data_IF_688082714906
#
_entry.id   IF_688082714906
#
_cell.length_a   1.000
_cell.length_b   1.000
_cell.length_c   1.000
_cell.angle_alpha   90.00
_cell.angle_beta   90.00
_cell.angle_gamma   90.00
#
_symmetry.space_group_name_H-M   'P 1'
#
loop_
_entity.id
_entity.type
_entity.pdbx_description
1 polymer ?
#
# COMPACT_ATOMS: atom_id res chain seq x y z
N UNK A 1 -23.32 2.06 11.88
CA UNK A 1 -21.48 1.57 11.85
C UNK A 1 -21.67 0.48 11.79
N UNK A 2 -21.07 -0.27 10.83
CA UNK A 2 -20.40 -1.17 11.15
C UNK A 2 -19.38 -1.39 12.20
N UNK A 3 -19.19 -2.43 13.09
CA UNK A 3 -18.60 -2.30 13.84
C UNK A 3 -17.23 -3.25 13.31
N UNK A 4 -16.44 -2.32 13.11
CA UNK A 4 -15.04 -2.90 12.12
C UNK A 4 -14.21 -3.80 12.88
N UNK A 5 -14.03 -3.62 14.29
CA UNK A 5 -13.48 -4.39 14.89
C UNK A 5 -14.21 -6.21 14.74
N UNK A 6 -15.18 -6.23 14.49
CA UNK A 6 -15.62 -7.61 14.09
C UNK A 6 -15.27 -8.12 12.96
N UNK A 7 -14.87 -7.86 11.34
CA UNK A 7 -14.35 -8.17 10.16
C UNK A 7 -13.01 -8.42 10.19
N UNK A 8 -12.15 -7.85 10.64
CA UNK A 8 -10.61 -8.02 10.86
C UNK A 8 -10.19 -8.60 11.80
N UNK A 9 -10.68 -8.27 12.71
CA UNK A 9 -10.07 -9.46 14.35
C UNK A 9 -10.85 -11.03 14.40
N UNK A 10 -9.84 -11.51 14.80
CA UNK A 10 -9.69 -13.20 14.69
C UNK A 10 -9.34 -13.95 13.66
N UNK A 11 -10.38 -13.92 12.48
CA UNK A 11 -10.27 -14.59 11.34
C UNK A 11 -9.19 -14.52 10.59
N UNK A 12 -7.88 -13.39 10.04
CA UNK A 12 -7.19 -12.84 9.69
C UNK A 12 -6.06 -12.81 10.09
N UNK A 13 -6.06 -12.66 11.57
CA UNK A 13 -4.80 -12.68 12.64
C UNK A 13 -4.77 -13.06 13.50
N UNK A 14 -4.20 -14.57 13.29
CA UNK A 14 -4.13 -15.24 14.59
C UNK A 14 -3.03 -15.13 15.27
N UNK A 15 -3.30 -15.33 16.99
CA UNK A 15 -2.31 -15.18 17.84
C UNK A 15 -1.08 -16.28 17.66
N UNK A 16 -0.44 -15.82 16.77
CA UNK A 16 0.84 -16.24 16.70
C UNK A 16 2.24 -15.45 18.09
N UNK A 17 3.10 -16.15 18.16
CA UNK A 17 4.08 -15.81 19.33
C UNK A 17 5.06 -16.09 19.55
N UNK A 18 5.58 -16.54 18.15
CA UNK A 18 6.88 -17.17 17.25
C UNK A 18 7.16 -15.57 16.88
N UNK A 19 8.74 -15.37 16.89
CA UNK A 19 9.91 -14.67 16.85
C UNK A 19 9.45 -13.13 15.92
N UNK A 20 9.06 -12.35 16.56
CA UNK A 20 9.02 -10.96 15.18
C UNK A 20 9.48 -10.34 14.29
N UNK A 21 9.53 -10.75 12.98
CA UNK A 21 10.43 -10.33 12.36
C UNK A 21 10.42 -8.72 12.35
N UNK A 22 11.52 -8.21 12.67
CA UNK A 22 11.80 -6.81 12.44
C UNK A 22 11.17 -6.35 11.12
N UNK A 23 10.81 -4.95 10.92
CA UNK A 23 9.97 -4.17 10.02
C UNK A 23 11.31 -4.25 8.67
N UNK A 24 10.52 -4.97 7.64
CA UNK A 24 11.81 -5.31 7.22
C UNK A 24 12.99 -4.17 6.61
N UNK A 25 13.96 -3.88 7.11
CA UNK A 25 14.99 -3.17 7.18
C UNK A 25 15.31 -2.92 5.20
N UNK A 26 15.66 -1.95 4.88
CA UNK A 26 16.44 -1.84 3.51
C UNK A 26 17.86 -1.82 3.64
N UNK A 27 18.49 -2.72 3.70
CA UNK A 27 19.81 -2.94 4.08
C UNK A 27 20.17 -3.28 2.45
N UNK A 28 20.65 -2.06 1.68
CA UNK A 28 21.03 -1.52 0.38
C UNK A 28 22.72 -2.68 0.57
N UNK A 29 23.03 -3.81 -0.19
CA UNK A 29 24.14 -4.16 -0.65
C UNK A 29 23.30 -4.93 -1.78
N UNK A 30 24.00 -4.48 -3.35
CA UNK A 30 23.75 -5.25 -4.58
C UNK A 30 23.61 -6.98 -4.73
N UNK A 31 23.16 -7.33 -3.32
CA UNK A 31 22.57 -8.64 -3.60
C UNK A 31 21.08 -9.19 -3.33
N UNK A 32 20.84 -9.98 -4.12
CA UNK A 32 19.61 -10.20 -4.36
C UNK A 32 18.29 -9.88 -3.21
N UNK A 33 16.94 -9.44 -3.65
CA UNK A 33 15.76 -8.91 -3.01
C UNK A 33 15.79 -10.49 -2.24
N UNK A 34 15.67 -10.55 -0.96
CA UNK A 34 15.51 -11.37 0.54
C UNK A 34 13.98 -11.49 0.41
N UNK A 35 13.37 -12.24 -0.60
CA UNK A 35 11.55 -12.42 -0.41
C UNK A 35 11.16 -12.73 0.71
N UNK A 36 10.19 -12.16 1.61
CA UNK A 36 9.70 -12.81 2.86
C UNK A 36 8.65 -14.42 2.06
N UNK A 37 8.03 -15.31 3.28
CA UNK A 37 7.75 -16.26 2.69
C UNK A 37 6.25 -15.90 3.22
N UNK A 38 4.82 -15.97 2.95
CA UNK A 38 3.84 -15.80 3.38
C UNK A 38 3.54 -15.81 4.86
N UNK A 39 4.45 -16.71 5.40
CA UNK A 39 3.97 -16.88 7.02
C UNK A 39 4.85 -15.80 7.48
N UNK A 40 6.13 -15.23 6.75
CA UNK A 40 6.53 -14.30 7.59
C UNK A 40 5.78 -12.36 7.56
N UNK A 41 5.06 -12.45 5.86
CA UNK A 41 4.09 -11.26 5.62
C UNK A 41 3.02 -11.66 6.74
N UNK A 42 2.82 -12.88 6.64
CA UNK A 42 1.40 -13.80 8.02
C UNK A 42 1.61 -12.77 9.78
N UNK A 43 2.74 -13.21 9.72
CA UNK A 43 2.98 -12.12 11.17
C UNK A 43 3.94 -11.22 11.35
N UNK A 44 4.08 -10.43 10.25
CA UNK A 44 4.40 -9.02 10.06
C UNK A 44 3.22 -8.33 9.96
N UNK A 45 2.16 -8.60 9.16
CA UNK A 45 0.85 -7.60 9.59
C UNK A 45 -0.07 -8.07 10.46
N UNK A 46 0.28 -9.45 11.46
CA UNK A 46 -0.48 -10.23 12.84
C UNK A 46 -0.38 -8.80 13.38
N UNK A 47 1.49 -8.58 14.08
CA UNK A 47 2.16 -7.87 15.15
C UNK A 47 1.52 -5.92 14.49
N UNK A 48 1.70 -5.81 12.82
CA UNK A 48 1.25 -4.61 12.91
C UNK A 48 -0.03 -4.08 13.34
N UNK A 49 -1.10 -5.40 13.10
CA UNK A 49 -2.20 -4.76 13.83
C UNK A 49 -2.71 -4.63 15.20
N UNK A 50 -1.67 -4.58 16.06
CA UNK A 50 -1.66 -4.54 17.47
C UNK A 50 -0.94 -3.40 17.71
N UNK A 51 -0.41 -2.65 16.62
CA UNK A 51 0.20 -1.29 16.99
C UNK A 51 -0.99 -0.31 17.08
N UNK A 52 -0.76 0.28 18.46
CA UNK A 52 -1.71 1.59 18.34
C UNK A 52 -1.00 2.82 18.63
N UNK A 53 -0.71 3.06 17.32
CA UNK A 53 -0.13 4.46 17.16
C UNK A 53 -0.51 5.58 17.31
N UNK A 54 -1.27 6.59 17.00
CA UNK A 54 -2.46 7.70 17.20
C UNK A 54 -2.84 7.68 18.48
N UNK A 55 -2.39 8.55 19.46
CA UNK A 55 -3.10 9.73 20.39
C UNK A 55 -4.11 10.09 20.01
N UNK A 56 -5.57 9.65 20.15
CA UNK A 56 -6.81 10.41 19.40
C UNK A 56 -7.47 11.54 20.88
N UNK A 57 -6.48 11.27 21.97
CA UNK A 57 -6.67 12.50 22.72
C UNK A 57 -6.28 13.92 22.28
N UNK A 58 -5.30 13.88 21.09
CA UNK A 58 -5.01 14.96 20.30
C UNK A 58 -5.71 15.56 19.95
N UNK A 59 -6.03 17.30 19.98
CA UNK A 59 -7.16 17.95 19.35
C UNK A 59 -6.60 18.06 17.66
N UNK A 60 -8.10 17.92 17.25
CA UNK A 60 -8.40 17.48 15.78
C UNK A 60 -8.75 19.24 15.08
N UNK A 61 -7.18 20.03 15.08
CA UNK A 61 -7.53 21.70 14.65
C UNK A 61 -6.56 21.48 13.85
N UNK A 62 -8.03 22.50 12.43
CA UNK A 62 -7.40 23.08 11.07
C UNK A 62 -7.54 24.48 11.06
N UNK A 63 -6.72 25.32 10.61
CA UNK A 63 -6.66 26.85 9.95
C UNK A 63 -7.68 26.25 9.28
N UNK A 64 -8.17 27.92 8.73
CA UNK A 64 -9.13 27.71 7.45
C UNK A 64 -8.49 27.63 6.63
N UNK A 65 -7.31 28.11 6.22
CA UNK A 65 -5.68 28.22 5.35
C UNK A 65 -5.73 26.63 5.11
N UNK A 66 -4.97 26.09 5.95
CA UNK A 66 -4.92 24.41 5.53
C UNK A 66 -6.24 23.34 5.42
N UNK A 67 -7.28 24.11 5.99
CA UNK A 67 -8.95 23.20 5.86
C UNK A 67 -8.72 23.49 4.14
N UNK A 68 -8.59 24.51 3.88
CA UNK A 68 -9.24 24.96 1.84
C UNK A 68 -8.13 24.42 1.42
N UNK A 69 -7.06 23.67 1.64
CA UNK A 69 -5.42 23.26 0.81
C UNK A 69 -5.83 21.92 1.10
N UNK A 70 -6.10 20.92 2.27
CA UNK A 70 -6.05 19.54 2.33
C UNK A 70 -7.66 19.15 2.22
N UNK A 71 -8.36 19.79 2.30
CA UNK A 71 -10.20 18.92 2.92
C UNK A 71 -10.37 17.78 1.69
N UNK A 72 -10.42 18.78 0.41
CA UNK A 72 -10.75 17.52 -0.54
C UNK A 72 -9.99 16.61 -1.46
N UNK A 73 -8.52 16.83 -0.80
CA UNK A 73 -7.62 15.73 -1.08
C UNK A 73 -7.83 14.22 -0.03
N UNK A 74 -8.40 14.81 1.30
CA UNK A 74 -8.21 14.01 2.68
C UNK A 74 -9.30 13.22 2.02
N UNK A 75 -10.92 14.17 1.54
CA UNK A 75 -11.90 13.60 1.59
C UNK A 75 -11.88 11.87 0.71
N UNK A 76 -10.98 12.86 -0.74
CA UNK A 76 -11.15 11.33 -1.92
C UNK A 76 -9.87 10.54 -1.49
N UNK A 77 -8.83 10.88 -0.65
CA UNK A 77 -8.21 9.71 -0.46
C UNK A 77 -9.01 8.92 0.92
N UNK A 78 -9.56 9.27 1.86
CA UNK A 78 -10.43 8.37 2.68
C UNK A 78 -11.21 7.54 1.75
N UNK A 79 -11.58 8.20 0.76
CA UNK A 79 -12.79 6.87 0.09
C UNK A 79 -12.21 5.92 -0.44
N UNK A 80 -10.79 6.14 -1.21
CA UNK A 80 -9.95 5.70 -1.58
C UNK A 80 -9.46 4.08 -1.23
N UNK A 81 -8.95 4.11 0.58
CA UNK A 81 -8.84 3.71 1.57
C UNK A 81 -10.03 2.92 2.19
N UNK A 82 -11.05 2.63 1.92
CA UNK A 82 -12.31 2.03 2.55
C UNK A 82 -12.91 0.54 1.31
N UNK A 83 -11.92 0.48 0.38
CA UNK A 83 -12.24 -0.86 -0.75
C UNK A 83 -12.23 -1.74 0.47
N UNK A 84 -13.34 -2.48 -0.07
CA UNK A 84 -13.98 -4.23 0.24
C UNK A 84 -12.95 -5.02 -0.07
N UNK A 85 -11.47 -4.87 -0.50
CA UNK A 85 -11.01 -6.01 -1.50
C UNK A 85 -11.30 -6.83 -2.39
N UNK A 86 -13.16 -7.38 -2.37
CA UNK A 86 -13.35 -8.03 -3.08
C UNK A 86 -12.73 -8.74 -4.17
N UNK A 87 -12.60 -7.50 -5.19
CA UNK A 87 -12.07 -8.38 -6.50
C UNK A 87 -10.53 -8.97 -6.45
N UNK A 88 -9.62 -8.17 -5.25
CA UNK A 88 -8.25 -8.29 -5.03
C UNK A 88 -8.16 -9.52 -4.71
N UNK A 89 -9.35 -10.15 -3.71
CA UNK A 89 -9.21 -11.27 -2.86
C UNK A 89 -9.68 -12.02 -4.06
N UNK A 90 -10.67 -12.44 -4.91
CA UNK A 90 -10.62 -12.77 -5.86
C UNK A 90 -10.17 -13.57 -7.08
N UNK A 91 -9.35 -12.28 -7.27
CA UNK A 91 -7.93 -12.86 -8.14
C UNK A 91 -6.92 -13.18 -7.47
N UNK A 92 -6.98 -13.22 -6.27
CA UNK A 92 -5.61 -13.96 -5.52
C UNK A 92 -6.75 -15.53 -5.35
N UNK A 93 -7.70 -15.67 -4.87
CA UNK A 93 -7.91 -16.75 -5.22
C UNK A 93 -7.76 -17.94 -5.97
N UNK A 94 -8.12 -17.11 -7.46
CA UNK A 94 -7.93 -17.67 -8.49
C UNK A 94 -6.47 -18.04 -8.92
N UNK A 95 -5.36 -17.08 -9.11
CA UNK A 95 -3.79 -17.82 -8.41
C UNK A 95 -3.26 -18.60 -7.51
N UNK A 96 -4.21 -18.81 -6.08
CA UNK A 96 -3.47 -19.65 -5.52
C UNK A 96 -3.85 -20.82 -5.59
N UNK A 97 -5.18 -20.90 -5.88
CA UNK A 97 -5.89 -22.50 -6.77
C UNK A 97 -4.38 -23.16 -7.55
N UNK A 98 -4.08 -22.20 -8.64
CA UNK A 98 -3.27 -22.39 -9.64
C UNK A 98 -1.84 -22.60 -9.20
N UNK A 99 -1.23 -21.86 -8.20
CA UNK A 99 -0.18 -22.22 -7.42
C UNK A 99 -0.52 -23.77 -6.48
N UNK A 100 -1.54 -24.17 -5.90
CA UNK A 100 -2.08 -25.16 -5.09
C UNK A 100 -1.16 -24.26 -3.80
N UNK A 101 -1.21 -23.24 -4.04
CA UNK A 101 -0.78 -22.68 -2.14
C UNK A 101 -2.34 -21.73 -1.75
N UNK A 102 -2.48 -22.58 -1.09
CA UNK A 102 -4.15 -21.84 -0.32
C UNK A 102 -3.75 -21.01 0.90
N UNK A 103 -2.39 -20.40 1.70
CA UNK A 103 -2.29 -19.36 2.57
C UNK A 103 -1.63 -18.21 1.72
N UNK A 104 -1.39 -18.43 0.33
CA UNK A 104 -0.93 -17.21 -0.20
C UNK A 104 -2.56 -15.84 -0.36
N UNK A 105 -3.74 -16.50 0.05
CA UNK A 105 -4.55 -15.46 0.32
C UNK A 105 -4.61 -14.56 1.61
N UNK A 106 -4.17 -15.56 2.83
CA UNK A 106 -3.85 -14.88 4.03
C UNK A 106 -3.16 -13.38 3.85
N UNK A 107 -2.14 -13.31 3.40
CA UNK A 107 -1.80 -11.67 3.73
C UNK A 107 -1.90 -10.37 2.67
N UNK A 108 -3.01 -10.85 1.69
CA UNK A 108 -4.07 -9.94 1.28
C UNK A 108 -4.83 -9.54 1.71
N UNK A 109 -5.71 -10.33 2.66
CA UNK A 109 -6.23 -10.54 3.47
C UNK A 109 -6.60 -9.10 4.70
N UNK A 110 -5.25 -9.67 5.13
CA UNK A 110 -4.70 -8.88 6.27
C UNK A 110 -4.41 -7.78 5.21
N UNK A 111 -3.26 -7.45 4.53
CA UNK A 111 -2.90 -6.04 3.73
C UNK A 111 -4.18 -5.10 3.69
N UNK A 112 -5.20 -5.75 3.53
CA UNK A 112 -6.77 -5.35 3.03
C UNK A 112 -7.62 -4.73 3.99
N UNK A 113 -7.34 -5.46 5.41
CA UNK A 113 -7.51 -5.01 6.62
C UNK A 113 -6.73 -3.89 7.32
N UNK A 114 -5.58 -3.71 6.76
CA UNK A 114 -4.68 -2.33 7.16
C UNK A 114 -4.95 -1.01 6.45
N UNK A 115 -5.15 -1.15 4.92
CA UNK A 115 -5.60 -0.03 4.00
C UNK A 115 -7.13 0.23 4.78
N UNK A 116 -7.79 -1.10 5.22
CA UNK A 116 -9.44 -0.18 5.82
C UNK A 116 -9.27 0.29 7.18
N UNK A 117 -8.40 0.19 7.83
CA UNK A 117 -7.52 0.52 9.28
C UNK A 117 -7.28 2.23 8.78
N UNK A 118 -6.59 2.36 7.71
CA UNK A 118 -6.41 4.05 7.54
C UNK A 118 -7.68 4.62 6.79
N UNK A 119 -8.70 3.98 6.04
CA UNK A 119 -9.67 4.91 5.79
C UNK A 119 -10.43 5.13 7.16
N UNK A 120 -10.21 4.04 7.80
CA UNK A 120 -11.23 4.16 9.05
C UNK A 120 -10.73 5.45 9.89
N UNK A 121 -9.40 5.89 10.18
CA UNK A 121 -9.06 6.43 10.94
C UNK A 121 -8.62 7.71 9.75
N UNK A 122 -8.50 7.71 8.65
CA UNK A 122 -9.12 9.27 8.07
C UNK A 122 -10.46 9.66 8.24
N UNK A 123 -11.22 8.52 8.27
CA UNK A 123 -13.09 8.89 8.65
C UNK A 123 -13.01 9.93 9.85
N UNK A 124 -12.63 9.12 10.67
CA UNK A 124 -12.55 9.70 12.68
C UNK A 124 -12.40 11.23 12.39
N UNK A 125 -11.20 11.05 11.39
CA UNK A 125 -10.31 12.48 11.69
C UNK A 125 -11.79 13.59 10.98
N UNK A 126 -12.24 13.57 9.89
CA UNK A 126 -12.90 13.96 9.06
C UNK A 126 -14.44 14.51 10.14
N UNK A 127 -14.45 13.32 10.70
CA UNK A 127 -15.48 13.47 11.81
C UNK A 127 -15.30 14.31 13.11
N UNK A 128 -14.41 14.40 13.57
CA UNK A 128 -13.69 14.95 14.67
C UNK A 128 -13.39 16.14 14.07
N UNK A 129 -13.38 17.34 13.01
CA UNK A 129 -13.06 18.32 12.38
C UNK A 129 -14.51 19.06 11.62
N UNK A 130 -15.59 18.17 12.26
CA UNK A 130 -16.96 18.23 11.68
C UNK A 130 -17.20 18.39 10.10
N UNK A 131 -16.32 17.53 9.71
CA UNK A 131 -16.36 17.47 7.91
C UNK A 131 -17.00 15.86 7.69
N UNK A 132 -18.34 16.44 6.38
CA UNK A 132 -18.57 15.24 5.83
C UNK A 132 -17.76 13.68 5.47
N UNK A 133 -17.82 12.85 5.46
CA UNK A 133 -17.13 11.93 3.95
C UNK A 133 -17.87 11.88 3.02
N UNK A 134 -17.09 11.87 1.96
CA UNK A 134 -17.64 11.68 1.02
C UNK A 134 -18.16 10.44 0.24
N UNK A 135 -18.86 10.31 -0.93
CA UNK A 135 -19.42 9.37 -1.25
C UNK A 135 -19.09 8.83 -2.89
N UNK A 136 -18.78 9.47 -3.26
CA UNK A 136 -17.85 9.61 -4.83
C UNK A 136 -17.31 10.43 -4.87
N UNK A 137 -15.93 10.63 -5.38
CA UNK A 137 -15.01 10.59 -6.04
C UNK A 137 -14.61 10.59 -7.52
N UNK A 138 -14.17 11.32 -8.59
CA UNK A 138 -13.87 11.07 -9.66
C UNK A 138 -12.85 9.89 -10.18
N UNK A 139 -11.43 10.27 -9.06
CA UNK A 139 -10.39 9.59 -9.21
C UNK A 139 -10.67 8.00 -8.74
N UNK A 140 -11.51 7.57 -7.53
CA UNK A 140 -12.07 6.72 -6.88
C UNK A 140 -13.20 6.02 -8.33
N UNK A 141 -14.00 6.33 -8.68
CA UNK A 141 -14.68 6.16 -9.74
C UNK A 141 -14.18 5.31 -10.59
N UNK A 142 -12.80 5.88 -11.49
CA UNK A 142 -12.08 5.33 -12.22
C UNK A 142 -11.35 4.95 -12.30
N UNK A 143 -10.56 4.16 -10.42
CA UNK A 143 -9.69 3.29 -9.97
C UNK A 143 -10.85 1.77 -9.56
N UNK A 144 -12.05 2.18 -9.58
CA UNK A 144 -13.12 1.13 -9.49
C UNK A 144 -13.22 0.44 -10.47
N UNK A 145 -13.26 0.92 -11.49
CA UNK A 145 -13.81 0.64 -13.02
C UNK A 145 -12.58 0.39 -13.70
N UNK A 146 -11.26 0.27 -13.18
CA UNK A 146 -10.22 0.04 -14.24
C UNK A 146 -9.76 -1.23 -13.28
N UNK A 147 -10.18 -1.56 -11.98
CA UNK A 147 -10.33 -2.98 -11.29
C UNK A 147 -10.95 -4.02 -11.28
N UNK A 148 -12.64 -3.21 -11.87
CA UNK A 148 -13.62 -4.11 -12.60
C UNK A 148 -13.21 -4.65 -13.45
N UNK A 149 -12.79 -4.27 -14.68
CA UNK A 149 -12.28 -5.04 -15.75
C UNK A 149 -11.28 -6.22 -15.51
N UNK A 150 -10.79 -6.28 -14.71
CA UNK A 150 -9.40 -6.90 -14.71
C UNK A 150 -9.24 -8.38 -13.40
N UNK A 151 -9.37 -9.00 -13.90
CA UNK A 151 -9.15 -10.46 -13.68
C UNK A 151 -7.37 -11.03 -13.21
N UNK A 152 -6.29 -10.50 -13.45
CA UNK A 152 -5.27 -10.64 -13.36
C UNK A 152 -4.83 -9.87 -12.26
N UNK A 153 -4.14 -11.03 -11.66
CA UNK A 153 -3.61 -10.69 -10.07
C UNK A 153 -2.43 -9.74 -10.36
N UNK A 154 -1.63 -10.34 -11.07
CA UNK A 154 -0.65 -9.57 -11.93
C UNK A 154 -0.77 -7.77 -12.42
N UNK A 155 -2.02 -7.49 -12.81
CA UNK A 155 -1.84 -6.32 -13.31
C UNK A 155 -2.42 -5.58 -11.89
N UNK A 156 -3.57 -6.27 -11.41
CA UNK A 156 -3.66 -5.66 -9.73
C UNK A 156 -2.71 -5.48 -8.85
N UNK A 157 -1.53 -6.27 -8.81
CA UNK A 157 -0.43 -6.01 -7.92
C UNK A 157 0.07 -4.75 -8.86
N UNK A 158 0.60 -4.71 -10.18
CA UNK A 158 1.07 -3.37 -10.35
C UNK A 158 0.51 -2.51 -10.31
N UNK A 159 -1.08 -1.86 -10.56
CA UNK A 159 -1.73 -1.08 -10.07
C UNK A 159 -1.63 -0.45 -8.40
N UNK A 160 -1.73 -1.73 -7.69
CA UNK A 160 -1.84 -1.03 -6.14
C UNK A 160 -0.60 -0.87 -5.70
N UNK A 161 0.66 -1.19 -6.32
CA UNK A 161 2.20 -1.17 -6.34
C UNK A 161 2.15 0.69 -6.41
N UNK A 162 1.32 1.21 -7.99
CA UNK A 162 1.62 2.07 -7.93
C UNK A 162 0.81 3.50 -7.21
N UNK A 163 -0.40 3.15 -6.46
CA UNK A 163 -0.86 3.67 -5.67
C UNK A 163 -0.48 3.74 -4.66
N UNK A 164 0.37 2.53 -3.63
CA UNK A 164 0.99 2.86 -2.37
C UNK A 164 2.08 3.80 -3.03
N UNK A 165 3.24 4.03 -3.37
CA UNK A 165 4.15 4.80 -4.33
C UNK A 165 3.42 6.16 -4.15
N UNK A 166 2.26 6.37 -5.03
CA UNK A 166 1.71 7.51 -4.58
C UNK A 166 1.09 8.54 -3.28
N UNK A 167 0.77 7.04 -2.61
CA UNK A 167 0.42 7.48 -1.01
C UNK A 167 1.48 8.14 0.10
N UNK A 168 2.65 7.23 -0.36
CA UNK A 168 3.71 7.87 0.13
C UNK A 168 3.84 9.58 0.05
N UNK A 169 3.94 9.39 -1.35
CA UNK A 169 4.25 11.09 -1.43
C UNK A 169 2.98 11.94 -1.35
N UNK A 170 1.91 11.77 -1.16
CA UNK A 170 0.54 12.19 -0.85
C UNK A 170 0.72 12.37 0.44
N UNK A 171 0.84 11.46 1.61
CA UNK A 171 0.37 11.47 2.65
C UNK A 171 1.97 12.34 3.74
N UNK A 172 3.09 12.25 2.91
CA UNK A 172 4.50 12.93 3.36
C UNK A 172 3.40 14.50 3.27
N UNK A 173 3.03 14.59 2.16
CA UNK A 173 2.67 16.45 1.81
C UNK A 173 1.73 16.37 2.35
N UNK A 174 0.52 15.65 3.07
CA UNK A 174 -0.05 15.73 3.50
C UNK A 174 -0.10 16.60 5.26
N UNK A 175 1.38 15.81 5.57
CA UNK A 175 1.81 15.63 7.13
C UNK A 175 2.73 17.37 7.04
N UNK A 176 3.06 17.49 5.42
CA UNK A 176 3.71 18.56 5.62
C UNK A 176 2.96 19.75 5.77
N UNK A 177 2.10 20.10 4.61
CA UNK A 177 0.84 20.71 4.75
C UNK A 177 0.14 21.23 5.77
N UNK A 178 0.26 20.74 6.89
CA UNK A 178 -0.51 21.10 8.68
C UNK A 178 0.67 20.72 9.41
N UNK A 179 -0.21 21.86 10.69
CA UNK A 179 0.46 21.81 11.96
C UNK A 179 -0.42 20.94 13.15
N UNK A 180 -1.49 20.58 12.42
CA UNK A 180 -2.23 19.37 12.89
C UNK A 180 -1.77 18.39 13.55
N UNK A 181 -0.78 18.63 14.86
CA UNK A 181 -0.65 16.77 15.58
C UNK A 181 -1.28 15.99 14.98
N UNK A 182 -2.17 15.73 15.70
CA UNK A 182 -3.43 14.48 15.12
C UNK A 182 -3.05 14.27 13.65
N UNK A 183 -3.72 15.02 13.02
CA UNK A 183 -3.48 14.64 11.36
C UNK A 183 -1.53 14.60 10.97
N UNK A 184 -0.66 14.72 11.74
CA UNK A 184 0.98 14.28 11.35
C UNK A 184 1.03 13.52 11.71
N UNK A 185 -0.01 12.89 12.89
CA UNK A 185 0.25 11.42 13.47
C UNK A 185 -0.36 10.22 12.84
N UNK A 186 -1.48 10.62 12.52
CA UNK A 186 -2.34 9.85 11.41
C UNK A 186 -1.30 9.89 10.25
N UNK A 187 -1.11 10.45 8.96
CA UNK A 187 -0.04 10.48 8.39
C UNK A 187 1.33 9.66 8.73
N UNK A 188 1.98 10.00 9.87
CA UNK A 188 2.71 8.93 10.31
C UNK A 188 2.58 7.32 10.45
N UNK A 189 1.16 7.20 10.82
CA UNK A 189 1.22 5.70 11.09
C UNK A 189 0.78 4.98 9.73
N UNK A 190 0.05 5.72 8.73
CA UNK A 190 0.12 5.38 7.64
C UNK A 190 1.03 5.08 6.48
N UNK A 191 2.21 6.22 6.65
CA UNK A 191 3.44 6.27 5.96
C UNK A 191 4.35 4.93 6.27
N UNK A 192 4.44 4.52 7.39
CA UNK A 192 4.91 3.08 8.25
C UNK A 192 4.22 1.94 7.20
N UNK A 193 3.20 1.89 7.39
CA UNK A 193 2.60 0.51 6.75
C UNK A 193 2.91 0.70 5.44
N UNK A 194 2.78 1.83 4.49
CA UNK A 194 3.24 2.04 3.20
C UNK A 194 4.29 1.04 2.62
N UNK A 195 5.43 1.92 3.24
CA UNK A 195 6.36 1.03 3.17
C UNK A 195 6.44 -0.19 2.99
N UNK A 196 6.03 -1.49 3.84
CA UNK A 196 5.97 -2.49 3.85
C UNK A 196 4.91 -3.15 2.90
N UNK A 197 3.79 -2.34 2.47
CA UNK A 197 3.16 -2.86 1.78
C UNK A 197 3.78 -2.70 0.04
N UNK A 198 4.61 -1.48 -0.02
CA UNK A 198 5.18 -1.49 -1.24
C UNK A 198 6.16 -3.28 -1.43
N UNK A 199 6.89 -3.29 -0.16
CA UNK A 199 8.12 -4.06 -0.08
C UNK A 199 6.90 -5.67 -0.55
N UNK A 200 5.90 -5.68 -0.11
CA UNK A 200 4.82 -6.83 -0.34
C UNK A 200 4.73 -7.23 -2.15
N UNK A 201 3.70 -5.96 -2.49
CA UNK A 201 3.53 -5.93 -3.71
C UNK A 201 4.74 -6.29 -4.51
N UNK A 202 6.07 -5.95 -4.27
CA UNK A 202 7.60 -5.76 -4.92
C UNK A 202 7.94 -7.57 -4.85
N UNK A 203 7.87 -7.96 -3.76
CA UNK A 203 8.36 -9.46 -3.72
C UNK A 203 6.71 -10.48 -4.12
N UNK A 204 5.70 -9.91 -4.39
CA UNK A 204 4.71 -10.90 -5.20
C UNK A 204 4.96 -10.81 -6.34
N UNK A 205 4.98 -9.36 -7.01
CA UNK A 205 5.20 -9.39 -8.45
C UNK A 205 6.61 -9.61 -9.06
N UNK A 206 7.40 -10.26 -8.10
CA UNK A 206 9.02 -10.64 -8.20
C UNK A 206 8.36 -12.15 -8.69
N UNK A 207 7.83 -12.45 -7.88
CA UNK A 207 7.71 -13.84 -7.96
C UNK A 207 6.76 -14.36 -9.05
N UNK A 208 5.49 -13.51 -9.34
CA UNK A 208 5.13 -13.86 -10.55
C UNK A 208 5.61 -13.61 -11.76
N UNK A 209 6.65 -12.68 -11.91
CA UNK A 209 7.68 -12.90 -13.10
C UNK A 209 8.77 -13.97 -13.07
N UNK A 210 9.00 -14.38 -12.19
CA UNK A 210 9.97 -15.52 -12.01
C UNK A 210 9.93 -16.51 -13.14
N UNK A 211 8.75 -17.48 -13.20
CA UNK A 211 8.59 -18.43 -14.34
C UNK A 211 8.18 -17.96 -15.76
N UNK A 212 8.47 -16.03 -16.33
CA UNK A 212 7.99 -15.85 -17.63
C UNK A 212 9.44 -15.65 -18.35
N UNK A 213 8.91 -15.97 -19.28
CA UNK A 213 9.78 -15.62 -20.92
C UNK A 213 9.62 -13.80 -20.73
N UNK A 214 10.99 -13.82 -21.36
CA UNK A 214 11.77 -12.46 -21.51
C UNK A 214 10.88 -11.28 -21.83
N UNK A 215 10.11 -11.65 -22.99
CA UNK A 215 9.13 -10.79 -24.01
C UNK A 215 7.98 -10.64 -22.93
N UNK A 216 7.49 -11.65 -22.34
CA UNK A 216 6.37 -11.75 -21.15
C UNK A 216 6.82 -10.22 -20.26
N UNK A 217 8.12 -10.27 -19.44
CA UNK A 217 8.73 -9.56 -18.55
C UNK A 217 8.94 -8.54 -19.24
N UNK A 218 8.83 -8.21 -20.12
CA UNK A 218 9.05 -6.62 -21.12
C UNK A 218 7.95 -6.19 -21.33
N UNK A 219 6.80 -6.93 -21.18
CA UNK A 219 5.09 -5.71 -22.01
C UNK A 219 4.93 -5.59 -20.29
N UNK A 220 5.12 -6.48 -19.48
CA UNK A 220 4.82 -6.17 -17.66
C UNK A 220 5.57 -4.67 -17.32
N UNK A 221 6.81 -4.45 -17.85
CA UNK A 221 7.88 -3.45 -17.62
C UNK A 221 7.21 -1.96 -18.42
N UNK A 222 6.33 -2.73 -19.22
CA UNK A 222 5.95 -1.66 -20.62
C UNK A 222 4.85 -1.31 -19.39
N UNK A 223 3.41 -2.07 -19.19
CA UNK A 223 2.24 -1.97 -18.34
C UNK A 223 2.81 -1.05 -17.32
N UNK A 224 3.61 -1.46 -16.62
CA UNK A 224 4.02 -0.94 -15.09
C UNK A 224 4.59 0.55 -15.38
N UNK A 225 5.10 0.70 -16.58
CA UNK A 225 5.85 2.25 -16.76
C UNK A 225 4.86 2.92 -17.38
N UNK A 226 3.78 2.58 -18.43
CA UNK A 226 2.35 3.17 -18.62
C UNK A 226 1.45 3.61 -17.71
N UNK A 227 0.98 2.20 -16.91
CA UNK A 227 0.53 2.62 -15.69
C UNK A 227 0.84 3.45 -14.10
N UNK A 228 2.39 3.76 -14.40
CA UNK A 228 3.16 4.79 -13.69
C UNK A 228 3.16 6.34 -13.62
N UNK A 229 3.59 6.43 -15.20
CA UNK A 229 3.32 7.62 -15.69
C UNK A 229 1.84 8.26 -15.49
N UNK A 230 0.82 7.80 -15.94
CA UNK A 230 -0.64 7.87 -16.21
C UNK A 230 -1.50 8.02 -14.85
N UNK A 231 -0.98 7.25 -13.54
CA UNK A 231 -1.53 7.56 -12.42
C UNK A 231 -0.54 8.70 -11.74
N UNK A 232 0.66 8.80 -11.82
CA UNK A 232 1.66 9.63 -10.81
C UNK A 232 0.83 11.16 -11.54
N UNK A 233 0.23 11.14 -13.09
CA UNK A 233 -0.09 12.38 -13.43
C UNK A 233 -1.35 13.12 -13.37
N UNK A 234 -2.45 12.17 -13.02
CA UNK A 234 -3.66 11.95 -12.79
C UNK A 234 -3.86 12.63 -11.23
N UNK A 235 -2.75 12.07 -10.26
CA UNK A 235 -2.81 12.56 -9.14
C UNK A 235 -2.45 13.73 -8.42
N UNK A 236 -1.38 14.04 -9.60
CA UNK A 236 -0.76 15.36 -9.42
C UNK A 236 -1.48 16.09 -9.83
N UNK A 237 -2.94 16.42 -10.73
CA UNK A 237 -3.47 17.13 -11.36
C UNK A 237 -4.46 17.26 -10.41
N UNK A 238 -5.34 16.14 -10.25
CA UNK A 238 -6.59 16.05 -8.77
C UNK A 238 -5.55 16.92 -7.27
N UNK A 239 -4.67 16.54 -7.21
CA UNK A 239 -4.35 16.81 -5.89
C UNK A 239 -2.94 18.14 -5.48
N UNK A 240 -2.95 18.55 -6.56
CA UNK A 240 -1.79 19.90 -6.64
C UNK A 240 -1.97 20.63 -5.81
N UNK A 241 -3.03 21.18 -5.53
CA UNK A 241 -2.81 22.12 -4.06
C UNK A 241 -2.38 21.79 -2.86
N UNK A 242 -3.16 20.13 -2.46
CA UNK A 242 -2.62 19.93 -1.30
C UNK A 242 -1.12 19.83 -1.74
N UNK A 243 -0.54 18.99 -2.66
CA UNK A 243 1.02 19.18 -2.78
C UNK A 243 1.76 20.27 -2.51
N UNK A 244 1.32 21.41 -3.55
CA UNK A 244 1.99 23.17 -3.02
C UNK A 244 2.01 23.24 -2.12
N UNK A 245 0.96 23.32 -0.87
CA UNK A 245 0.22 22.77 0.16
C UNK A 245 1.78 22.51 1.24
N UNK A 246 1.71 21.30 1.10
CA UNK A 246 2.85 20.45 1.08
C UNK A 246 4.26 20.82 0.79
N UNK A 247 4.27 21.87 -0.23
CA UNK A 247 5.98 22.42 -0.31
C UNK A 247 6.54 21.73 -1.78
N UNK A 248 5.57 20.93 -2.58
CA UNK A 248 5.99 20.08 -3.72
C UNK A 248 5.12 20.87 -4.58
N UNK A 249 6.71 21.72 -6.03
CA UNK A 249 6.23 21.76 -7.43
C UNK A 249 5.78 20.43 -7.96
N UNK A 250 5.53 20.92 -9.37
CA UNK A 250 5.32 19.42 -10.21
C UNK A 250 6.89 18.84 -10.72
N UNK A 251 7.48 19.54 -10.93
CA UNK A 251 9.06 19.36 -10.88
C UNK A 251 9.30 18.53 -9.74
N UNK A 252 9.71 18.78 -8.53
CA UNK A 252 9.96 18.33 -7.49
C UNK A 252 9.10 16.36 -7.08
N UNK A 253 7.40 17.12 -7.28
CA UNK A 253 6.67 15.70 -7.31
C UNK A 253 7.21 14.60 -8.10
N UNK A 254 7.54 15.15 -9.31
CA UNK A 254 8.02 14.05 -10.61
C UNK A 254 9.21 13.08 -10.34
N UNK A 255 10.11 14.18 -10.09
CA UNK A 255 11.39 13.33 -9.00
C UNK A 255 11.09 12.41 -8.10
N UNK A 256 10.44 13.09 -7.10
CA UNK A 256 9.96 11.81 -6.27
C UNK A 256 9.33 10.28 -6.51
N UNK A 257 8.06 10.98 -7.73
CA UNK A 257 8.01 9.75 -8.33
C UNK A 257 9.17 9.16 -9.04
N UNK A 258 9.77 9.57 -9.54
CA UNK A 258 10.86 9.19 -10.66
C UNK A 258 11.73 8.13 -10.03
N UNK A 259 11.87 9.23 -8.74
CA UNK A 259 13.04 8.18 -8.14
C UNK A 259 12.47 7.00 -7.61
N UNK A 260 11.29 6.72 -6.99
CA UNK A 260 10.51 5.72 -6.55
C UNK A 260 10.53 4.48 -7.27
N UNK A 261 9.65 4.75 -9.26
CA UNK A 261 9.94 4.02 -10.39
C UNK A 261 11.36 3.29 -10.41
N UNK A 262 12.09 4.11 -10.24
CA UNK A 262 13.96 3.92 -10.57
C UNK A 262 14.07 2.58 -9.64
N UNK A 263 14.15 2.94 -8.48
CA UNK A 263 13.83 2.08 -7.12
C UNK A 263 12.84 0.39 -7.44
N UNK A 264 11.71 0.88 -7.47
CA UNK A 264 10.99 -0.84 -7.72
C UNK A 264 11.25 -1.24 -8.70
N UNK A 265 11.68 -0.57 -9.85
CA UNK A 265 11.90 -1.25 -11.05
C UNK A 265 12.75 -2.27 -11.20
N UNK A 266 14.22 -1.76 -10.59
CA UNK A 266 15.63 -2.54 -10.10
C UNK A 266 15.37 -3.86 -9.32
N UNK A 267 14.07 -3.30 -8.56
CA UNK A 267 13.78 -4.95 -7.51
C UNK A 267 13.33 -5.50 -8.72
N UNK A 268 12.17 -5.34 -9.25
CA UNK A 268 10.94 -6.54 -10.04
C UNK A 268 11.82 -6.98 -11.44
N UNK A 269 12.84 -6.44 -12.06
CA UNK A 269 13.50 -7.12 -13.41
C UNK A 269 14.87 -7.04 -12.91
N UNK A 270 14.70 -7.94 -12.25
CA UNK A 270 16.79 -8.51 -13.03
C UNK A 270 16.95 -8.90 -13.86
N UNK A 271 17.98 -8.28 -14.56
CA UNK A 271 18.41 -8.62 -15.59
C UNK A 271 19.31 -9.69 -14.87
N UNK A 272 19.10 -11.21 -15.28
CA UNK A 272 20.61 -11.86 -14.92
C UNK A 272 20.67 -12.12 -13.25
N UNK A 273 19.79 -13.10 -12.46
CA UNK A 273 20.80 -13.92 -11.69
C UNK A 273 19.61 -14.88 -11.03
N UNK A 274 19.90 -16.25 -10.57
CA UNK A 274 19.08 -17.20 -10.03
C UNK A 274 18.64 -16.57 -8.36
N UNK A 275 17.39 -16.44 -8.07
CA UNK A 275 17.08 -16.46 -6.37
C UNK A 275 17.76 -17.06 -5.64
N UNK A 276 18.11 -17.44 -4.48
CA UNK A 276 18.63 -18.00 -3.57
C UNK A 276 17.44 -18.30 -2.38
N UNK A 277 16.11 -19.25 -2.78
CA UNK A 277 15.13 -19.73 -1.98
C UNK A 277 15.79 -20.04 -0.33
N UNK A 278 16.03 -19.21 0.98
CA UNK A 278 16.44 -19.64 2.11
C UNK A 278 15.34 -21.14 2.16
N UNK A 279 16.16 -22.02 2.31
CA UNK A 279 14.96 -23.13 2.73
C UNK A 279 15.08 -23.19 4.14
N UNK A 280 13.84 -23.55 5.04
CA UNK A 280 13.97 -23.94 6.22
C UNK A 280 14.52 -25.16 6.59
N UNK A 281 15.83 -24.51 7.39
CA UNK A 281 16.75 -25.68 8.25
C UNK A 281 15.54 -26.08 8.81
N UNK A 282 15.61 -28.03 8.63
CA UNK A 282 15.23 -29.11 9.51
C UNK A 282 16.27 -29.17 10.61
N UNK A 283 15.14 -29.15 11.91
CA UNK A 283 15.81 -29.94 12.84
C UNK A 283 16.45 -31.11 12.93
N UNK A 284 17.69 -31.02 13.39
CA UNK A 284 18.29 -32.34 13.29
C UNK A 284 17.93 -33.59 13.84
N UNK A 285 17.91 -34.71 13.26
CA UNK A 285 18.27 -35.90 13.64
C UNK A 285 19.17 -36.81 12.66
N UNK A 286 20.02 -37.53 12.93
CA UNK A 286 20.07 -37.96 14.10
C UNK A 286 21.84 -38.31 14.88
#
# INVERSE_FOLDING_TARGET
MINYHLLCNTKYFPNNKSGVPEAPRTSYTQKSLIMYSNKQWIDYFAHNAQQERINWQLPATLTPSERKNILKSLQAWQLGETSDGSHLIRATEIYARKLQDPDYVIPIKQFICEEQKHGNNLGRYLDAIGEKRIKKDWGDTLFRKARYFNSSLEIWTITVLVVESTAQVFYQSLKDATECQLLQQICTDILIDEAAHIRFQVERLAAMLQGKSITARAFRALLYKCCFVFTTSLVWFAHRQLFRAGGNTFSSYLRKMTYKYRKIFRQILPVHTPFTTMAASSPGGS
#
